data_IF_961047236997
#
_entry.id   IF_961047236997
#
_cell.length_a   1.000
_cell.length_b   1.000
_cell.length_c   1.000
_cell.angle_alpha   90.00
_cell.angle_beta   90.00
_cell.angle_gamma   90.00
#
_symmetry.space_group_name_H-M   'P 1'
#
loop_
_entity.id
_entity.type
_entity.pdbx_description
1 polymer ?
#
# COMPACT_ATOMS: atom_id res chain seq x y z
N UNK A 1 -3.89 -30.65 -26.07
CA UNK A 1 -3.00 -30.45 -25.49
C UNK A 1 -2.61 -30.37 -23.89
N UNK A 2 -3.60 -29.77 -23.07
CA UNK A 2 -3.37 -30.59 -21.34
C UNK A 2 -3.56 -31.76 -21.08
N UNK A 3 -3.80 -32.56 -21.83
CA UNK A 3 -3.87 -33.82 -21.20
C UNK A 3 -2.97 -34.54 -21.11
N UNK A 4 -1.56 -34.20 -22.08
CA UNK A 4 -0.88 -34.79 -22.43
C UNK A 4 0.35 -34.04 -21.37
N UNK A 5 0.52 -33.15 -20.80
CA UNK A 5 1.40 -32.52 -19.70
C UNK A 5 0.94 -33.18 -18.42
N UNK A 6 -0.08 -33.50 -18.35
CA UNK A 6 -0.55 -33.99 -17.03
C UNK A 6 -0.14 -35.33 -16.74
N UNK A 7 -0.32 -35.87 -17.94
CA UNK A 7 -0.15 -37.73 -17.82
C UNK A 7 1.15 -37.38 -18.09
N UNK A 8 2.23 -37.05 -18.81
CA UNK A 8 3.67 -37.05 -18.58
C UNK A 8 3.94 -36.90 -17.15
N UNK A 9 3.45 -36.00 -16.68
CA UNK A 9 4.14 -35.57 -14.93
C UNK A 9 3.49 -36.50 -14.35
N UNK A 10 2.56 -37.41 -14.40
CA UNK A 10 2.04 -38.46 -13.69
C UNK A 10 1.98 -39.67 -14.13
N UNK A 11 2.59 -40.33 -15.33
CA UNK A 11 4.07 -40.75 -15.60
C UNK A 11 5.23 -41.07 -14.89
N UNK A 12 5.63 -39.73 -15.16
CA UNK A 12 6.91 -39.33 -14.86
C UNK A 12 7.09 -39.96 -12.88
N UNK A 13 5.86 -39.32 -12.13
CA UNK A 13 5.73 -39.64 -10.85
C UNK A 13 5.60 -41.46 -10.38
N UNK A 14 4.80 -41.49 -11.23
CA UNK A 14 4.84 -43.40 -11.27
C UNK A 14 6.39 -44.05 -11.49
N UNK A 15 6.66 -43.70 -12.74
CA UNK A 15 7.72 -44.57 -13.12
C UNK A 15 8.90 -44.26 -12.09
N UNK A 16 8.86 -43.42 -11.33
CA UNK A 16 10.42 -42.96 -10.48
C UNK A 16 9.71 -43.28 -8.49
N UNK A 17 8.84 -43.43 -8.48
CA UNK A 17 7.98 -43.85 -7.23
C UNK A 17 9.05 -44.57 -6.21
N UNK A 18 8.81 -45.39 -7.25
CA UNK A 18 9.69 -46.57 -6.94
C UNK A 18 11.40 -46.64 -6.23
N UNK A 19 11.70 -45.34 -7.04
CA UNK A 19 12.85 -45.14 -6.87
C UNK A 19 13.03 -44.27 -5.70
N UNK A 20 11.98 -43.65 -5.45
CA UNK A 20 11.54 -42.41 -4.93
C UNK A 20 11.27 -43.00 -3.09
N UNK A 21 10.87 -43.84 -2.89
CA UNK A 21 10.84 -45.00 -1.71
C UNK A 21 12.51 -45.02 -1.55
N UNK A 22 13.13 -45.69 -2.56
CA UNK A 22 14.42 -46.53 -2.05
C UNK A 22 15.20 -45.23 -1.61
N UNK A 23 15.36 -44.01 -2.21
CA UNK A 23 15.80 -42.70 -2.17
C UNK A 23 15.74 -42.21 -0.82
N UNK A 24 14.49 -42.39 -0.24
CA UNK A 24 13.89 -41.58 1.16
C UNK A 24 14.50 -43.05 2.01
N UNK A 25 14.29 -44.43 1.61
CA UNK A 25 14.95 -44.84 2.81
C UNK A 25 16.86 -45.03 2.93
N UNK A 26 17.38 -44.89 2.02
CA UNK A 26 18.90 -44.55 1.74
C UNK A 26 19.22 -43.48 2.22
N UNK A 27 18.87 -42.22 2.23
CA UNK A 27 18.46 -40.64 2.79
C UNK A 27 18.31 -40.97 4.57
N UNK A 28 17.04 -42.00 4.37
CA UNK A 28 16.93 -42.05 6.55
C UNK A 28 17.47 -42.98 6.95
N UNK A 29 18.52 -43.90 6.32
CA UNK A 29 19.29 -44.84 6.97
C UNK A 29 20.96 -44.10 7.12
N UNK A 30 21.40 -43.42 6.13
CA UNK A 30 22.64 -43.05 5.71
C UNK A 30 23.11 -41.58 6.11
N UNK A 31 23.55 -41.02 6.99
CA UNK A 31 23.45 -39.36 7.49
C UNK A 31 24.70 -38.73 6.52
N UNK A 32 25.65 -39.45 5.62
CA UNK A 32 26.37 -39.01 4.81
C UNK A 32 25.28 -38.76 3.45
N UNK A 33 24.83 -39.64 3.15
CA UNK A 33 23.81 -39.17 1.97
C UNK A 33 22.88 -38.04 1.98
N UNK A 34 22.22 -37.70 3.37
CA UNK A 34 21.79 -36.65 3.77
C UNK A 34 22.50 -35.22 3.42
N UNK A 35 24.31 -35.01 3.88
CA UNK A 35 24.91 -34.53 3.78
C UNK A 35 25.65 -34.04 2.34
N UNK A 36 25.94 -35.27 1.05
CA UNK A 36 26.24 -34.78 0.19
C UNK A 36 24.82 -33.92 -0.55
N UNK A 37 23.45 -34.63 -0.23
CA UNK A 37 22.61 -34.47 -1.52
C UNK A 37 21.86 -32.55 -0.72
N UNK A 38 22.47 -32.10 0.87
CA UNK A 38 22.11 -30.91 0.54
C UNK A 38 23.46 -30.09 0.75
N UNK A 39 24.98 -30.66 0.31
CA UNK A 39 25.87 -29.88 -0.70
C UNK A 39 25.43 -30.24 -2.17
N UNK A 40 25.19 -30.81 -2.84
CA UNK A 40 24.10 -30.78 -4.26
C UNK A 40 23.42 -29.62 -3.99
N UNK A 41 22.38 -29.33 -3.09
CA UNK A 41 20.89 -28.60 -3.36
C UNK A 41 21.97 -27.20 -2.84
N UNK A 42 22.82 -27.19 -2.29
CA UNK A 42 23.34 -25.88 -2.27
C UNK A 42 24.30 -25.37 -3.16
N UNK A 43 24.97 -26.61 -3.73
CA UNK A 43 25.32 -26.12 -5.62
C UNK A 43 24.77 -25.66 -6.76
N UNK A 44 23.57 -26.41 -6.49
CA UNK A 44 22.53 -25.94 -7.77
C UNK A 44 22.01 -24.66 -7.37
N UNK A 45 21.60 -24.34 -5.62
CA UNK A 45 21.53 -22.79 -5.41
C UNK A 45 22.24 -21.81 -5.29
N UNK A 46 23.47 -21.96 -5.74
CA UNK A 46 24.68 -21.22 -5.67
C UNK A 46 24.78 -20.87 -7.15
N UNK A 47 25.11 -22.00 -8.25
CA UNK A 47 24.91 -21.56 -9.44
C UNK A 47 23.61 -21.10 -10.01
N UNK A 48 22.79 -21.21 -9.30
CA UNK A 48 21.44 -20.25 -9.80
C UNK A 48 21.66 -18.78 -9.25
N UNK A 49 22.29 -18.62 -8.19
CA UNK A 49 22.63 -17.32 -7.64
C UNK A 49 23.71 -16.38 -8.32
N UNK A 50 24.69 -17.28 -8.82
CA UNK A 50 25.52 -16.33 -10.00
C UNK A 50 25.05 -15.96 -10.89
N UNK A 51 23.75 -16.11 -11.72
CA UNK A 51 23.11 -15.80 -12.42
C UNK A 51 21.67 -14.71 -12.35
N UNK A 52 21.89 -14.76 -11.15
CA UNK A 52 20.68 -13.20 -10.85
C UNK A 52 21.70 -12.35 -10.45
N UNK A 53 21.91 -11.09 -11.00
CA UNK A 53 22.00 -10.01 -10.83
C UNK A 53 21.34 -9.02 -9.66
N UNK A 54 22.49 -8.78 -8.76
CA UNK A 54 22.01 -8.40 -7.56
C UNK A 54 21.17 -7.21 -7.52
N UNK A 55 19.57 -7.49 -8.06
CA UNK A 55 18.50 -6.84 -8.02
C UNK A 55 17.23 -7.60 -7.44
N UNK A 56 16.69 -6.13 -6.16
CA UNK A 56 15.59 -7.20 -5.94
C UNK A 56 14.43 -7.29 -6.80
N UNK A 57 13.66 -8.30 -6.97
CA UNK A 57 12.86 -8.79 -7.94
C UNK A 57 11.83 -7.38 -8.30
N UNK A 58 11.70 -7.13 -9.41
CA UNK A 58 10.56 -6.18 -9.82
C UNK A 58 9.29 -6.47 -9.74
N UNK A 59 8.43 -5.54 -8.95
CA UNK A 59 7.08 -5.74 -8.56
C UNK A 59 6.08 -4.54 -8.78
N UNK A 60 5.15 -4.65 -9.33
CA UNK A 60 3.28 -3.45 -9.21
C UNK A 60 2.82 -4.12 -7.59
N UNK A 61 2.65 -2.87 -7.02
CA UNK A 61 2.40 -3.25 -5.44
C UNK A 61 1.80 -2.14 -5.05
N UNK A 62 0.19 -2.42 -4.50
CA UNK A 62 -0.58 -1.51 -4.25
C UNK A 62 -0.27 -1.93 -3.25
N UNK A 63 0.01 -0.99 -1.98
CA UNK A 63 -0.25 -1.39 -0.86
C UNK A 63 -1.81 -0.55 0.02
N UNK A 64 -2.41 -1.17 0.82
CA UNK A 64 -3.61 -0.44 0.86
C UNK A 64 -3.71 -1.02 2.23
N UNK A 65 -4.58 -0.44 3.26
CA UNK A 65 -5.25 -0.20 4.84
C UNK A 65 -5.34 1.22 5.22
N UNK A 66 -5.97 1.23 6.23
CA UNK A 66 -6.25 2.35 7.12
C UNK A 66 -5.78 3.55 7.09
N UNK A 67 -5.98 4.53 7.11
CA UNK A 67 -5.96 5.66 7.40
C UNK A 67 -4.80 5.35 8.48
N UNK A 68 -3.73 6.38 8.45
CA UNK A 68 -2.79 6.00 9.72
C UNK A 68 -1.66 5.32 9.74
N UNK A 69 -1.78 3.97 9.21
CA UNK A 69 -0.90 2.78 8.96
C UNK A 69 0.20 2.75 8.08
N UNK A 70 0.70 3.74 7.84
CA UNK A 70 2.08 4.10 7.02
C UNK A 70 2.45 3.63 6.07
N UNK A 71 1.52 3.18 5.31
CA UNK A 71 1.49 2.96 3.36
C UNK A 71 2.86 3.87 2.97
N UNK A 72 2.49 5.21 2.76
CA UNK A 72 3.64 5.89 1.89
C UNK A 72 5.05 6.00 2.66
N UNK A 73 5.22 5.60 4.40
CA UNK A 73 6.25 5.70 4.58
C UNK A 73 6.73 4.22 4.51
N UNK A 74 5.92 2.94 4.44
CA UNK A 74 6.79 1.61 4.24
C UNK A 74 6.90 2.11 2.81
N UNK A 75 6.66 2.35 1.84
CA UNK A 75 7.39 2.49 0.02
C UNK A 75 8.68 3.76 0.64
N UNK A 76 8.56 4.45 1.40
CA UNK A 76 9.82 5.55 1.33
C UNK A 76 11.23 4.41 2.30
N UNK A 77 10.86 3.32 3.32
CA UNK A 77 11.79 2.54 3.39
C UNK A 77 12.23 1.48 2.50
N UNK A 78 11.19 0.85 1.99
CA UNK A 78 11.62 0.21 0.84
C UNK A 78 12.07 0.72 -0.40
N UNK A 79 12.22 1.98 -0.82
CA UNK A 79 13.00 2.47 -2.19
C UNK A 79 14.06 3.52 -1.43
N UNK A 80 14.65 3.98 -0.51
CA UNK A 80 15.46 4.34 0.39
C UNK A 80 16.73 4.16 -0.33
N UNK A 81 17.73 4.83 -0.98
CA UNK A 81 18.93 4.39 -1.56
C UNK A 81 18.41 4.15 -2.97
N UNK A 82 17.46 4.31 -3.61
CA UNK A 82 17.36 4.51 -5.04
C UNK A 82 16.51 5.73 -5.32
N UNK A 83 16.10 5.67 -6.85
CA UNK A 83 16.07 6.60 -7.84
C UNK A 83 14.78 6.64 -7.57
N UNK A 84 13.87 7.75 -7.31
CA UNK A 84 12.50 7.05 -7.42
C UNK A 84 11.84 8.58 -7.97
N UNK A 85 10.43 8.45 -9.15
CA UNK A 85 9.60 9.69 -9.73
C UNK A 85 8.36 9.31 -8.37
N UNK A 86 8.04 10.14 -8.00
CA UNK A 86 6.72 10.45 -7.56
C UNK A 86 5.20 11.43 -8.01
N UNK A 87 4.14 10.92 -8.16
CA UNK A 87 3.18 11.69 -8.59
C UNK A 87 1.95 10.51 -7.41
N UNK A 88 0.92 12.23 -7.77
CA UNK A 88 -0.59 11.62 -7.19
C UNK A 88 -1.53 11.32 -7.84
N UNK A 89 -2.34 10.55 -7.68
CA UNK A 89 -3.75 10.88 -8.93
C UNK A 89 -4.85 11.00 -7.70
N UNK A 90 -5.34 12.23 -8.52
CA UNK A 90 -7.22 13.20 -8.14
C UNK A 90 -7.98 13.02 -9.08
N UNK A 91 -8.78 13.50 -8.71
CA UNK A 91 -9.94 13.33 -9.61
C UNK A 91 -9.52 13.43 -10.98
N UNK A 92 -9.48 14.62 -11.32
CA UNK A 92 -8.81 15.02 -12.58
C UNK A 92 -7.52 14.23 -13.21
N UNK A 93 -7.31 13.78 -12.67
CA UNK A 93 -5.86 13.09 -13.43
C UNK A 93 -6.34 12.21 -14.74
N UNK A 94 -5.43 12.70 -15.81
CA UNK A 94 -5.75 12.06 -16.80
C UNK A 94 -4.53 11.10 -17.45
N UNK A 95 -4.65 10.41 -18.81
CA UNK A 95 -3.45 9.77 -19.56
C UNK A 95 -2.67 10.81 -19.86
N UNK A 96 -2.93 12.11 -19.80
CA UNK A 96 -2.07 13.16 -20.30
C UNK A 96 -1.19 13.61 -19.52
N UNK A 97 -1.99 13.57 -17.95
CA UNK A 97 -1.00 13.71 -17.14
C UNK A 97 -0.03 12.97 -16.65
N UNK A 98 -0.38 11.51 -16.83
CA UNK A 98 0.45 10.26 -16.26
C UNK A 98 1.64 9.76 -17.38
N UNK A 99 1.16 10.02 -18.56
CA UNK A 99 1.82 10.07 -20.35
C UNK A 99 2.94 10.93 -20.48
N UNK A 100 2.12 12.22 -20.85
CA UNK A 100 2.19 13.03 -20.97
C UNK A 100 1.65 13.54 -22.11
N UNK A 101 1.68 14.75 -22.86
CA UNK A 101 0.71 15.30 -24.02
C UNK A 101 1.90 16.41 -24.66
N UNK A 102 1.37 16.97 -26.39
CA UNK A 102 2.14 18.24 -26.21
C UNK A 102 1.38 19.37 -25.89
N UNK A 103 2.62 20.24 -25.37
CA UNK A 103 2.00 21.25 -24.70
C UNK A 103 2.14 22.54 -25.71
N UNK A 104 1.68 23.64 -26.07
CA UNK A 104 2.72 24.99 -25.97
C UNK A 104 3.33 25.29 -24.88
N UNK A 105 4.37 25.88 -24.99
CA UNK A 105 5.79 26.23 -24.41
C UNK A 105 6.16 27.72 -24.94
N UNK A 106 6.18 28.51 -23.80
CA UNK A 106 6.93 30.36 -24.53
C UNK A 106 8.78 30.32 -24.61
N UNK A 107 8.56 30.56 -25.84
CA UNK A 107 10.41 31.32 -26.34
C UNK A 107 10.39 32.42 -26.44
N UNK A 108 11.58 32.89 -26.54
CA UNK A 108 11.83 34.32 -26.93
C UNK A 108 11.05 34.79 -28.34
N UNK A 109 11.20 33.88 -28.80
CA UNK A 109 11.01 34.26 -30.77
C UNK A 109 9.12 33.96 -30.81
N UNK A 110 8.48 32.96 -29.90
CA UNK A 110 6.98 32.76 -29.74
C UNK A 110 6.34 31.45 -29.41
N UNK A 111 5.73 31.04 -29.89
CA UNK A 111 4.63 29.27 -29.44
C UNK A 111 5.72 28.55 -29.99
N UNK A 112 6.24 27.65 -29.63
CA UNK A 112 7.08 26.28 -29.76
C UNK A 112 5.59 25.10 -28.97
N UNK A 113 5.80 24.31 -29.64
CA UNK A 113 4.93 23.06 -29.18
C UNK A 113 5.81 22.17 -28.69
N UNK A 114 6.21 21.14 -27.27
CA UNK A 114 6.83 20.25 -27.42
C UNK A 114 5.94 19.46 -26.46
N UNK A 115 6.95 18.44 -26.30
CA UNK A 115 6.18 16.96 -25.89
C UNK A 115 6.38 17.46 -24.24
N UNK A 116 5.25 17.62 -23.43
CA UNK A 116 5.53 17.48 -22.60
C UNK A 116 5.25 15.79 -21.20
N UNK A 117 6.29 15.36 -20.88
CA UNK A 117 6.20 14.13 -20.39
C UNK A 117 5.67 14.16 -19.09
N UNK A 118 5.45 13.12 -19.20
CA UNK A 118 4.28 12.53 -18.10
C UNK A 118 5.42 11.92 -16.70
N UNK A 119 5.08 11.52 -15.43
CA UNK A 119 5.73 10.70 -14.56
C UNK A 119 5.67 9.24 -15.10
N UNK A 120 5.50 8.29 -16.10
CA UNK A 120 5.32 7.67 -16.24
C UNK A 120 6.48 7.47 -17.36
N UNK A 121 6.85 8.19 -18.49
CA UNK A 121 7.56 8.29 -19.38
C UNK A 121 8.96 8.95 -19.15
N UNK A 122 8.99 9.66 -18.00
CA UNK A 122 9.82 10.44 -16.73
C UNK A 122 10.75 9.35 -16.58
N UNK A 123 10.21 7.94 -15.88
CA UNK A 123 10.51 7.26 -15.00
C UNK A 123 11.01 5.70 -15.96
N UNK A 124 10.18 6.06 -17.20
CA UNK A 124 10.47 4.77 -18.12
C UNK A 124 11.92 5.39 -18.73
N UNK A 125 11.74 6.34 -19.21
CA UNK A 125 13.32 6.31 -19.68
C UNK A 125 14.38 6.85 -19.02
N UNK A 126 14.60 7.17 -17.64
CA UNK A 126 15.25 6.81 -17.13
C UNK A 126 15.87 5.64 -17.13
N UNK A 127 15.30 4.74 -16.53
CA UNK A 127 15.17 3.23 -16.47
C UNK A 127 15.90 2.83 -17.53
N UNK A 128 15.87 3.12 -18.55
CA UNK A 128 15.87 2.85 -20.09
C UNK A 128 17.36 3.27 -20.20
N UNK A 129 17.75 4.16 -20.02
CA UNK A 129 19.20 5.30 -19.82
C UNK A 129 20.20 4.68 -18.82
N UNK A 130 19.68 4.05 -18.05
CA UNK A 130 20.97 3.69 -16.81
C UNK A 130 20.36 2.34 -16.34
N UNK A 131 20.19 1.31 -16.99
CA UNK A 131 20.18 -0.20 -16.91
C UNK A 131 20.62 -1.05 -15.09
N UNK A 132 21.65 0.14 -14.92
CA UNK A 132 22.61 -0.63 -13.63
C UNK A 132 22.23 -0.01 -12.97
N UNK A 133 21.23 0.73 -12.80
CA UNK A 133 20.48 1.16 -11.11
C UNK A 133 18.64 1.01 -11.27
N UNK A 134 18.29 0.53 -10.03
CA UNK A 134 16.61 0.29 -10.50
C UNK A 134 15.99 1.45 -10.14
N UNK A 135 14.71 1.73 -10.58
CA UNK A 135 13.99 2.69 -10.74
C UNK A 135 12.47 2.64 -10.25
N UNK A 136 11.67 3.65 -9.69
CA UNK A 136 10.53 3.52 -8.86
C UNK A 136 9.95 4.67 -9.15
N UNK A 137 8.42 4.09 -9.74
CA UNK A 137 7.31 5.10 -10.09
C UNK A 137 6.51 4.44 -9.02
N UNK A 138 6.35 5.46 -7.96
CA UNK A 138 5.42 5.86 -6.72
C UNK A 138 4.30 6.51 -7.44
N UNK A 139 2.87 5.99 -7.08
CA UNK A 139 1.56 6.35 -7.28
C UNK A 139 1.09 6.96 -6.41
N UNK A 140 0.94 7.69 -5.53
CA UNK A 140 -0.02 8.18 -4.43
C UNK A 140 -1.47 8.01 -4.79
N UNK A 141 -2.50 7.08 -3.79
CA UNK A 141 -3.52 7.75 -4.06
C UNK A 141 -4.45 6.85 -5.35
N UNK A 142 -3.84 6.08 -6.00
CA UNK A 142 -3.96 5.47 -6.99
C UNK A 142 -5.27 5.13 -7.63
N UNK A 143 -6.49 4.89 -6.71
CA UNK A 143 -7.63 4.74 -6.53
C UNK A 143 -8.39 6.32 -6.18
N UNK A 144 -8.10 7.53 -6.63
CA UNK A 144 -8.75 8.69 -6.28
C UNK A 144 -9.00 9.35 -7.93
N UNK A 145 -8.24 8.46 -9.22
CA UNK A 145 -8.43 8.91 -10.76
C UNK A 145 -9.01 7.27 -11.03
N UNK A 146 -9.92 7.30 -12.26
CA UNK A 146 -9.98 5.92 -13.11
C UNK A 146 -8.98 5.30 -13.37
N UNK A 147 -8.41 4.78 -12.61
CA UNK A 147 -6.42 4.29 -12.66
C UNK A 147 -6.55 3.42 -14.17
N UNK A 148 -7.43 2.63 -14.51
CA UNK A 148 -7.37 1.59 -15.59
C UNK A 148 -7.34 2.85 -16.92
N UNK A 149 -8.10 3.71 -16.87
CA UNK A 149 -8.31 4.99 -17.99
C UNK A 149 -7.02 5.99 -18.09
N UNK A 150 -6.27 5.76 -16.68
CA UNK A 150 -5.32 7.22 -16.29
C UNK A 150 -4.00 6.17 -17.20
N UNK A 151 -4.01 5.11 -17.17
CA UNK A 151 -3.05 3.81 -17.32
C UNK A 151 -3.21 3.78 -19.08
N UNK A 152 -4.35 3.92 -19.48
CA UNK A 152 -4.77 3.45 -20.97
C UNK A 152 -4.56 2.10 -21.45
N UNK A 153 -3.63 2.45 -22.69
CA UNK A 153 -2.80 1.04 -23.01
C UNK A 153 -1.71 0.37 -22.51
N UNK A 154 -0.98 1.38 -21.46
CA UNK A 154 0.04 1.22 -20.68
C UNK A 154 -0.46 0.25 -19.64
N UNK A 155 -1.63 -0.04 -18.98
CA UNK A 155 -1.84 -1.43 -18.15
C UNK A 155 -1.39 -2.42 -18.79
N UNK A 156 -1.36 -3.22 -19.83
CA UNK A 156 -1.21 -4.31 -20.28
C UNK A 156 0.32 -4.39 -20.31
N UNK A 157 0.88 -3.40 -20.11
CA UNK A 157 2.88 -3.67 -20.00
C UNK A 157 3.57 -4.35 -17.91
N UNK A 158 2.10 -3.78 -17.42
CA UNK A 158 2.54 -4.53 -16.25
C UNK A 158 2.24 -6.20 -15.96
N UNK A 159 2.15 -6.42 -16.83
CA UNK A 159 1.92 -7.78 -17.05
C UNK A 159 3.87 -7.95 -17.48
N UNK A 160 4.68 -9.07 -16.32
CA UNK A 160 5.69 -8.89 -16.19
C UNK A 160 6.27 -10.58 -16.39
N UNK A 161 7.01 -10.80 -17.67
CA UNK A 161 7.94 -12.20 -17.25
C UNK A 161 8.86 -12.36 -16.14
N UNK A 162 9.19 -13.62 -16.63
CA UNK A 162 10.32 -14.23 -15.57
C UNK A 162 11.90 -13.49 -15.70
N UNK A 163 12.08 -12.37 -16.47
CA UNK A 163 13.17 -11.58 -15.83
C UNK A 163 12.83 -10.34 -15.54
N UNK A 164 11.57 -10.12 -14.87
CA UNK A 164 11.01 -8.98 -14.71
C UNK A 164 10.83 -8.18 -15.59
N UNK A 165 10.71 -8.08 -16.80
CA UNK A 165 10.50 -7.04 -17.94
C UNK A 165 8.96 -6.85 -18.49
N UNK A 166 8.29 -6.01 -19.14
CA UNK A 166 6.69 -6.44 -19.89
C UNK A 166 6.76 -7.68 -20.85
N UNK A 167 5.87 -8.36 -20.43
CA UNK A 167 5.89 -9.59 -20.94
C UNK A 167 5.13 -9.08 -22.63
N UNK A 168 4.09 -8.43 -22.66
CA UNK A 168 3.58 -8.14 -23.52
C UNK A 168 4.49 -6.29 -23.94
N UNK A 169 4.43 -6.44 -25.42
CA UNK A 169 4.82 -5.12 -25.89
C UNK A 169 3.69 -4.33 -26.74
N UNK A 170 3.52 -3.17 -26.47
CA UNK A 170 2.31 -2.33 -27.23
C UNK A 170 3.20 -1.55 -28.28
N UNK A 171 1.86 -1.27 -29.34
CA UNK A 171 2.32 -0.03 -30.41
C UNK A 171 2.26 1.20 -29.94
N UNK A 172 3.35 1.56 -30.34
CA UNK A 172 3.80 3.46 -29.71
C UNK A 172 2.55 4.68 -30.69
N UNK A 173 1.01 4.35 -30.51
CA UNK A 173 0.40 5.08 -30.83
C UNK A 173 0.33 6.48 -31.79
N UNK A 174 1.28 7.28 -30.51
CA UNK A 174 1.12 8.66 -30.57
C UNK A 174 2.39 9.05 -31.20
N UNK A 175 2.50 9.51 -32.53
CA UNK A 175 3.46 9.92 -32.77
C UNK A 175 4.50 10.97 -32.49
N UNK A 176 3.98 11.94 -31.79
CA UNK A 176 4.61 12.72 -30.78
C UNK A 176 5.16 12.02 -29.44
N UNK A 177 4.75 11.44 -28.83
CA UNK A 177 5.55 10.27 -28.08
C UNK A 177 6.37 9.69 -28.60
N UNK A 178 6.42 9.23 -29.77
CA UNK A 178 7.28 8.36 -30.61
C UNK A 178 8.70 8.80 -31.01
N UNK A 179 8.25 10.43 -31.53
CA UNK A 179 9.28 11.13 -31.91
C UNK A 179 10.03 11.56 -30.42
N UNK A 180 9.44 12.08 -29.21
CA UNK A 180 10.33 12.30 -27.96
C UNK A 180 11.13 10.93 -27.76
N UNK A 181 10.33 9.92 -28.30
CA UNK A 181 11.28 8.44 -27.23
C UNK A 181 12.66 7.84 -28.30
N UNK A 182 12.18 8.37 -29.79
CA UNK A 182 13.15 8.33 -30.55
C UNK A 182 14.37 9.13 -30.39
N UNK A 183 13.88 10.55 -29.66
CA UNK A 183 15.02 11.37 -29.71
C UNK A 183 16.15 11.00 -28.20
N UNK A 184 15.06 11.08 -27.18
CA UNK A 184 15.75 10.09 -26.19
C UNK A 184 15.99 9.25 -26.23
N UNK A 185 16.10 8.34 -26.57
CA UNK A 185 16.17 6.91 -26.38
C UNK A 185 15.83 5.86 -28.19
N UNK A 186 17.56 6.96 -28.48
CA UNK A 186 17.72 6.34 -29.94
C UNK A 186 17.54 4.21 -30.26
N UNK A 187 17.30 3.73 -30.62
CA UNK A 187 17.25 2.59 -31.36
C UNK A 187 16.72 1.50 -30.12
N UNK A 188 16.14 2.19 -28.85
CA UNK A 188 16.37 1.74 -27.67
C UNK A 188 14.39 1.06 -27.58
N UNK A 189 13.41 1.14 -28.26
CA UNK A 189 12.35 0.75 -28.51
C UNK A 189 12.46 -0.43 -29.83
N UNK A 190 12.37 -1.90 -29.63
CA UNK A 190 12.14 -2.74 -30.61
C UNK A 190 11.33 -2.88 -31.11
N UNK A 191 11.03 -2.83 -32.69
CA UNK A 191 9.49 -2.75 -33.40
C UNK A 191 9.09 -1.29 -32.97
N UNK A 192 9.05 -0.29 -32.40
CA UNK A 192 8.62 0.83 -32.24
C UNK A 192 7.51 0.77 -31.18
N UNK A 193 7.56 -0.40 -30.35
CA UNK A 193 6.49 -1.01 -29.57
C UNK A 193 7.48 -0.28 -28.13
N UNK A 194 6.36 0.01 -27.18
CA UNK A 194 6.99 0.28 -25.79
C UNK A 194 6.47 -0.87 -25.71
N UNK A 195 7.79 -1.15 -23.93
CA UNK A 195 7.54 -1.95 -22.99
C UNK A 195 8.23 -1.39 -22.24
N UNK A 196 8.18 -1.91 -20.49
CA UNK A 196 8.95 -1.51 -19.06
C UNK A 196 9.91 -2.53 -18.55
N UNK A 197 11.56 -1.73 -18.62
CA UNK A 197 12.58 -2.63 -18.58
C UNK A 197 12.34 -2.98 -17.26
N UNK A 198 13.30 -4.48 -16.74
CA UNK A 198 13.48 -4.92 -15.76
C UNK A 198 13.70 -4.43 -14.36
N UNK A 199 14.31 -2.80 -14.63
CA UNK A 199 15.00 -2.28 -13.68
C UNK A 199 13.87 -0.74 -13.00
N UNK A 200 12.82 -1.00 -13.60
CA UNK A 200 11.61 0.02 -13.15
C UNK A 200 10.63 -1.04 -12.23
N UNK A 201 10.45 -0.49 -10.99
CA UNK A 201 9.03 -1.17 -10.51
C UNK A 201 8.12 -0.43 -10.03
N UNK A 202 6.84 -0.48 -9.92
CA UNK A 202 5.35 0.56 -9.69
C UNK A 202 5.44 0.41 -8.25
N UNK A 203 5.22 0.90 -7.54
CA UNK A 203 4.87 0.96 -5.97
C UNK A 203 3.38 2.54 -6.11
N UNK A 204 2.44 1.83 -5.11
CA UNK A 204 1.04 2.54 -5.20
C UNK A 204 0.28 2.27 -3.82
N UNK A 205 -0.15 3.64 -3.48
CA UNK A 205 -0.69 3.97 -2.05
C UNK A 205 -2.67 3.65 -2.65
N UNK A 206 -2.94 2.84 -1.60
CA UNK A 206 -4.45 2.93 -1.68
C UNK A 206 -5.55 3.21 -0.55
N UNK A 207 -6.02 3.84 -0.69
CA UNK A 207 -7.63 4.18 0.90
C UNK A 207 -8.41 3.89 -0.06
N UNK A 208 -8.83 2.41 0.25
CA UNK A 208 -10.57 1.62 -0.26
C UNK A 208 -11.19 2.33 0.31
N UNK A 209 -11.52 3.09 1.68
CA UNK A 209 -12.80 3.35 1.98
C UNK A 209 -12.71 4.72 2.30
N UNK A 210 -11.84 5.98 1.88
CA UNK A 210 -12.55 7.51 1.21
C UNK A 210 -13.41 7.88 0.53
N UNK A 211 -14.05 8.99 0.53
CA UNK A 211 -15.58 8.83 -0.34
C UNK A 211 -15.19 8.85 -1.67
N UNK A 212 -14.25 9.50 -1.81
CA UNK A 212 -13.75 10.39 -3.42
C UNK A 212 -13.07 9.43 -3.83
N UNK A 213 -12.95 7.95 -3.86
CA UNK A 213 -12.06 6.31 -4.48
C UNK A 213 -13.31 6.14 -5.48
N UNK A 214 -12.57 6.14 -6.79
CA UNK A 214 -13.44 5.26 -7.73
C UNK A 214 -13.24 3.07 -7.64
N UNK A 215 -13.30 2.36 -7.96
CA UNK A 215 -13.56 1.07 -7.85
C UNK A 215 -12.45 0.63 -8.54
N UNK A 216 -11.28 0.02 -8.34
CA UNK A 216 -10.22 -0.61 -9.49
C UNK A 216 -10.85 -1.69 -10.13
N UNK A 217 -10.26 -1.90 -11.73
CA UNK A 217 -11.20 -2.73 -12.44
C UNK A 217 -10.89 -3.78 -12.15
N UNK A 218 -11.31 -4.81 -12.32
CA UNK A 218 -10.62 -6.60 -12.11
C UNK A 218 -9.23 -7.27 -13.12
N UNK A 219 -9.40 -6.76 -14.14
CA UNK A 219 -8.28 -6.61 -15.19
C UNK A 219 -7.18 -5.72 -14.58
N UNK A 220 -7.60 -4.59 -14.36
CA UNK A 220 -5.95 -3.82 -13.86
C UNK A 220 -5.80 -4.31 -12.52
N UNK A 221 -6.46 -4.91 -11.62
CA UNK A 221 -5.66 -5.72 -10.12
C UNK A 221 -4.82 -6.68 -10.04
N UNK A 222 -5.57 -7.54 -11.20
CA UNK A 222 -4.74 -8.76 -11.47
C UNK A 222 -3.09 -8.46 -11.61
N UNK A 223 -2.67 -7.71 -12.12
CA UNK A 223 -1.07 -6.62 -12.53
C UNK A 223 -0.83 -5.96 -11.20
N UNK A 224 -1.42 -6.19 -9.87
CA UNK A 224 -1.10 -5.39 -9.04
C UNK A 224 -0.15 -7.02 -7.93
N UNK A 225 0.47 -6.49 -7.15
CA UNK A 225 0.71 -7.68 -6.10
C UNK A 225 -0.17 -5.99 -4.84
N UNK A 226 -0.98 -6.94 -3.88
CA UNK A 226 -1.59 -5.87 -2.85
C UNK A 226 -0.95 -6.54 -1.49
N UNK A 227 -0.66 -5.53 -0.71
CA UNK A 227 -0.11 -5.31 0.25
C UNK A 227 -0.67 -4.87 1.58
N UNK A 228 -1.47 -5.49 2.10
CA UNK A 228 -2.36 -4.83 3.59
C UNK A 228 -1.03 -4.59 4.34
N UNK A 229 -1.41 -3.51 4.50
CA UNK A 229 -0.60 -2.61 5.85
C UNK A 229 -1.74 -2.62 7.28
N UNK A 230 -1.33 -3.47 8.35
CA UNK A 230 -1.83 -3.75 9.26
C UNK A 230 -2.06 -2.46 10.13
N UNK A 231 -3.11 -2.53 11.01
CA UNK A 231 -3.53 -2.11 12.23
C UNK A 231 -2.05 -2.61 13.41
N UNK A 232 -1.11 -1.91 12.83
CA UNK A 232 -0.26 -2.07 14.34
C UNK A 232 0.14 -0.81 15.32
N UNK A 233 -0.24 -1.17 16.59
CA UNK A 233 -0.04 -0.02 17.36
C UNK A 233 1.37 -0.52 18.28
N UNK A 234 1.80 -0.98 18.28
CA UNK A 234 3.43 -1.20 18.60
C UNK A 234 4.07 0.04 18.14
N UNK A 235 3.89 0.67 17.78
CA UNK A 235 4.64 2.04 17.06
C UNK A 235 3.43 2.97 17.04
N UNK A 236 3.46 3.97 17.56
CA UNK A 236 2.59 5.50 17.56
C UNK A 236 2.54 6.17 18.38
N UNK A 237 2.65 7.48 17.87
CA UNK A 237 3.11 8.64 18.25
C UNK A 237 2.33 8.50 20.14
N UNK A 238 3.54 9.51 20.71
CA UNK A 238 3.38 9.60 22.61
C UNK A 238 2.34 10.81 22.53
N UNK A 239 1.32 10.35 23.14
CA UNK A 239 0.29 11.10 24.38
C UNK A 239 -1.01 10.93 24.09
N UNK A 240 -1.81 11.95 24.77
CA UNK A 240 -3.28 11.08 25.68
C UNK A 240 -4.40 12.16 25.45
N UNK A 241 -5.46 11.61 25.02
CA UNK A 241 -6.73 12.37 25.29
C UNK A 241 -6.98 12.22 27.21
N UNK A 242 -7.39 13.65 27.45
CA UNK A 242 -8.31 14.02 28.82
C UNK A 242 -9.55 12.94 28.63
N UNK A 243 -10.34 12.56 28.95
CA UNK A 243 -11.66 11.59 28.92
C UNK A 243 -12.56 12.08 30.11
N UNK A 244 -13.57 12.30 30.02
CA UNK A 244 -14.74 12.40 31.39
C UNK A 244 -15.35 10.68 31.36
N UNK A 245 -15.28 10.43 32.36
CA UNK A 245 -15.60 9.58 32.68
C UNK A 245 -16.88 8.92 33.58
N UNK A 246 -17.63 8.33 34.24
CA UNK A 246 -18.70 8.25 35.22
C UNK A 246 -17.82 8.20 36.57
N UNK A 247 -16.46 7.75 36.65
CA UNK A 247 -15.35 7.62 37.54
C UNK A 247 -14.28 9.03 37.23
N UNK A 248 -14.46 9.59 37.33
CA UNK A 248 -14.28 11.01 36.38
C UNK A 248 -13.21 11.50 35.26
N UNK A 249 -12.33 12.33 35.39
CA UNK A 249 -11.63 12.47 34.03
C UNK A 249 -10.60 11.89 34.17
N UNK A 250 -9.97 10.70 32.85
CA UNK A 250 -9.32 9.62 33.01
C UNK A 250 -8.53 10.26 31.81
N UNK A 251 -6.60 9.83 31.70
CA UNK A 251 -6.06 10.42 31.08
C UNK A 251 -5.41 8.95 29.98
N UNK A 252 -5.65 9.12 28.80
CA UNK A 252 -6.23 7.95 28.29
C UNK A 252 -4.81 8.01 26.93
N UNK A 253 -3.65 7.07 26.84
CA UNK A 253 -2.78 7.26 25.51
C UNK A 253 -3.61 6.97 24.13
N UNK A 254 -3.07 7.80 23.26
CA UNK A 254 -3.86 7.62 21.68
C UNK A 254 -3.89 6.31 21.32
N UNK A 255 -3.16 5.59 21.43
CA UNK A 255 -3.18 3.97 21.38
C UNK A 255 -4.15 3.43 21.81
N UNK A 256 -4.56 3.40 23.18
CA UNK A 256 -5.37 2.89 24.21
C UNK A 256 -6.54 3.54 23.20
N UNK A 257 -7.19 4.93 23.29
CA UNK A 257 -8.07 5.38 22.24
C UNK A 257 -8.53 4.57 21.18
N UNK A 258 -7.34 4.96 20.27
CA UNK A 258 -7.98 4.11 18.94
C UNK A 258 -8.54 2.83 18.74
N UNK A 259 -7.24 2.21 19.53
CA UNK A 259 -7.76 0.44 19.63
C UNK A 259 -9.37 -0.23 20.23
N UNK A 260 -9.68 0.88 21.35
CA UNK A 260 -11.08 1.10 21.95
C UNK A 260 -12.11 0.99 20.56
N UNK A 261 -11.88 2.51 20.24
CA UNK A 261 -12.52 2.93 18.96
C UNK A 261 -13.05 2.18 17.86
N UNK A 262 -11.78 1.40 17.20
CA UNK A 262 -11.68 -0.04 16.35
C UNK A 262 -12.31 -0.91 16.88
N UNK A 263 -12.35 -1.23 18.26
CA UNK A 263 -13.10 -2.73 18.88
C UNK A 263 -14.77 -2.67 18.42
N UNK A 264 -15.14 -1.02 18.82
CA UNK A 264 -16.27 -1.14 18.49
C UNK A 264 -17.10 -0.84 17.26
N UNK A 265 -16.15 -0.13 16.39
CA UNK A 265 -16.36 -0.84 14.82
C UNK A 265 -16.25 -1.53 14.26
N UNK A 266 -15.07 -2.78 14.87
CA UNK A 266 -15.73 -4.13 14.66
C UNK A 266 -16.70 -4.69 14.57
N UNK A 267 -17.41 -4.26 16.23
CA UNK A 267 -18.94 -5.00 16.68
C UNK A 267 -19.93 -4.67 15.75
N UNK A 268 -19.80 -3.39 15.16
CA UNK A 268 -20.89 -2.78 14.24
C UNK A 268 -20.64 -3.35 12.78
N UNK A 269 -19.14 -4.15 12.30
CA UNK A 269 -19.19 -4.37 11.03
C UNK A 269 -18.47 -3.63 10.03
N UNK A 270 -18.24 -2.72 10.60
CA UNK A 270 -17.60 -1.51 9.92
C UNK A 270 -15.95 -1.98 9.14
N UNK A 271 -16.20 -1.83 7.92
CA UNK A 271 -14.77 -2.47 6.97
C UNK A 271 -13.50 -1.71 8.28
N UNK A 272 -12.47 -2.30 8.27
CA UNK A 272 -11.07 -1.88 9.03
C UNK A 272 -10.34 -0.90 8.29
N UNK A 273 -10.71 -1.12 6.97
CA UNK A 273 -9.68 0.24 6.40
C UNK A 273 -10.78 1.72 6.33
N UNK A 274 -11.78 1.86 7.51
CA UNK A 274 -11.98 3.02 7.96
C UNK A 274 -11.62 3.27 9.79
N UNK A 275 -10.90 1.80 10.02
CA UNK A 275 -10.41 2.14 11.46
C UNK A 275 -9.41 3.62 11.58
N UNK A 276 -9.15 3.32 12.88
CA UNK A 276 -7.95 4.68 13.42
C UNK A 276 -6.77 3.97 12.67
N UNK A 277 -6.19 4.38 12.49
CA UNK A 277 -4.47 3.77 12.24
C UNK A 277 -3.54 4.51 13.17
N UNK A 278 -1.99 3.64 13.78
CA UNK A 278 -1.32 4.21 14.86
C UNK A 278 -0.87 5.60 14.41
N UNK A 279 -0.73 6.11 13.11
CA UNK A 279 -0.32 7.40 12.97
C UNK A 279 -1.45 8.41 11.86
N UNK A 280 -2.47 8.16 12.33
CA UNK A 280 -3.80 8.78 11.97
C UNK A 280 -3.52 10.34 12.99
N UNK A 281 -2.84 10.47 13.50
CA UNK A 281 -2.82 11.80 14.66
C UNK A 281 -0.75 11.58 14.85
N UNK A 282 -0.51 12.68 14.77
CA UNK A 282 1.37 13.31 14.84
C UNK A 282 1.62 13.11 16.57
N UNK A 283 2.83 13.61 17.24
CA UNK A 283 3.16 13.47 18.30
C UNK A 283 2.70 14.83 18.91
N UNK A 284 3.22 16.16 18.07
CA UNK A 284 3.11 17.19 18.00
C UNK A 284 1.30 17.98 18.22
N UNK A 285 0.98 17.27 17.61
CA UNK A 285 -0.79 17.15 17.76
C UNK A 285 -1.48 16.96 19.06
N UNK A 286 -1.18 15.72 20.05
CA UNK A 286 -1.49 15.30 21.13
C UNK A 286 -0.31 15.63 22.67
N UNK A 287 0.52 15.86 22.21
CA UNK A 287 1.93 16.07 23.34
C UNK A 287 0.98 17.09 24.30
N UNK A 288 0.90 18.26 23.94
CA UNK A 288 -0.07 19.00 25.31
C UNK A 288 -1.40 18.84 25.19
N UNK A 289 -2.06 19.57 26.20
CA UNK A 289 -3.42 19.40 26.04
C UNK A 289 -4.28 20.08 25.75
N UNK A 290 -3.73 21.37 25.16
CA UNK A 290 -4.38 22.29 24.44
C UNK A 290 -5.05 21.75 22.96
N UNK A 291 -3.82 21.12 22.23
CA UNK A 291 -3.72 20.88 21.11
C UNK A 291 -4.37 19.48 20.79
N UNK A 292 -4.20 18.27 22.16
CA UNK A 292 -4.78 17.12 21.85
C UNK A 292 -6.10 17.49 22.15
N UNK A 293 -6.98 18.51 22.51
CA UNK A 293 -8.11 18.47 22.67
C UNK A 293 -8.89 19.11 21.32
N UNK A 294 -8.06 20.27 20.77
CA UNK A 294 -7.94 20.16 19.36
C UNK A 294 -8.26 19.05 17.96
N UNK A 295 -7.27 18.27 18.54
CA UNK A 295 -7.06 17.44 17.89
C UNK A 295 -7.82 15.67 17.83
N UNK A 296 -8.25 15.93 19.24
CA UNK A 296 -9.59 15.19 19.32
C UNK A 296 -11.07 15.69 19.04
N UNK A 297 -10.94 16.67 18.75
CA UNK A 297 -12.42 17.55 18.05
C UNK A 297 -12.18 17.40 16.60
N UNK A 298 -11.31 18.19 15.87
CA UNK A 298 -11.66 18.80 14.66
C UNK A 298 -10.61 17.87 13.51
N UNK A 299 -10.60 16.52 14.11
CA UNK A 299 -9.53 15.42 13.65
C UNK A 299 -10.12 14.43 13.37
N UNK A 300 -10.11 14.00 15.17
CA UNK A 300 -10.68 12.17 15.24
C UNK A 300 -11.91 12.17 15.31
N UNK A 301 -12.87 12.85 16.09
CA UNK A 301 -14.69 12.82 16.20
C UNK A 301 -14.95 13.43 15.22
N UNK A 302 -14.42 14.29 14.47
CA UNK A 302 -15.25 14.63 12.94
C UNK A 302 -15.20 13.26 11.70
N UNK A 303 -13.60 12.92 11.67
CA UNK A 303 -13.67 11.40 10.90
C UNK A 303 -14.29 10.79 11.52
N UNK A 304 -14.56 9.94 12.62
CA UNK A 304 -15.38 9.06 13.15
C UNK A 304 -17.50 9.54 12.77
N UNK A 305 -17.18 11.03 12.78
CA UNK A 305 -18.68 11.40 13.00
C UNK A 305 -19.46 11.72 11.52
N UNK A 306 -18.60 12.20 10.20
CA UNK A 306 -18.59 12.21 8.97
C UNK A 306 -18.09 11.51 8.17
N UNK A 307 -17.69 10.67 8.57
CA UNK A 307 -16.66 9.53 7.16
C UNK A 307 -17.07 8.22 7.66
N UNK A 308 -16.85 7.95 8.71
CA UNK A 308 -17.14 6.17 9.63
C UNK A 308 -18.72 5.81 10.09
N UNK A 309 -19.27 6.91 10.87
CA UNK A 309 -20.67 6.47 11.37
C UNK A 309 -21.50 7.12 10.34
N UNK A 310 -21.40 7.87 9.27
CA UNK A 310 -22.14 8.66 8.91
C UNK A 310 -23.45 7.92 8.51
N UNK A 311 -23.62 6.57 7.97
CA UNK A 311 -24.86 5.55 7.75
C UNK A 311 -24.73 4.36 8.78
N UNK A 312 -24.16 4.62 9.89
CA UNK A 312 -24.20 3.77 10.85
C UNK A 312 -24.62 4.48 12.33
N UNK A 313 -25.15 3.93 13.29
CA UNK A 313 -25.23 3.80 14.78
C UNK A 313 -24.74 4.55 15.60
N UNK A 314 -24.35 5.75 15.03
CA UNK A 314 -23.95 6.91 16.08
C UNK A 314 -23.44 6.73 18.00
N UNK A 315 -24.91 5.99 18.09
CA UNK A 315 -25.16 5.42 19.38
C UNK A 315 -24.34 4.30 20.00
N UNK A 316 -23.82 3.60 19.04
CA UNK A 316 -22.56 3.20 20.25
C UNK A 316 -21.49 3.57 20.25
N UNK A 317 -21.19 4.81 19.59
CA UNK A 317 -19.66 5.56 20.57
C UNK A 317 -20.19 6.61 21.03
N UNK A 318 -21.02 7.36 20.64
CA UNK A 318 -22.05 8.93 21.34
C UNK A 318 -22.77 8.49 22.26
N UNK A 319 -23.46 9.23 23.36
CA UNK A 319 -24.61 9.36 23.61
C UNK A 319 -25.63 9.39 22.55
N UNK A 320 -27.02 8.92 23.50
CA UNK A 320 -27.88 8.85 22.26
C UNK A 320 -28.53 10.28 22.37
N UNK A 321 -28.45 11.36 23.28
CA UNK A 321 -28.79 12.88 22.65
C UNK A 321 -28.10 13.61 22.22
N UNK A 322 -27.04 13.19 21.71
CA UNK A 322 -26.35 13.48 20.80
C UNK A 322 -26.79 13.55 19.13
N UNK A 323 -27.25 14.26 18.86
CA UNK A 323 -28.22 14.38 17.16
C UNK A 323 -27.02 15.10 16.27
N UNK A 324 -26.32 15.94 16.54
CA UNK A 324 -25.38 16.67 15.50
C UNK A 324 -23.62 16.91 16.07
N UNK A 325 -23.43 16.95 15.15
CA UNK A 325 -21.34 17.12 15.53
C UNK A 325 -21.32 18.36 16.19
N UNK A 326 -22.32 19.28 15.97
CA UNK A 326 -22.20 20.74 16.90
C UNK A 326 -22.69 20.08 18.23
N UNK A 327 -23.60 19.62 18.51
CA UNK A 327 -24.09 19.05 20.15
C UNK A 327 -22.96 18.39 20.68
N UNK A 328 -22.01 17.31 19.75
CA UNK A 328 -20.91 17.15 20.22
C UNK A 328 -19.94 17.78 21.18
N UNK A 329 -19.56 19.24 20.05
CA UNK A 329 -18.35 19.86 20.48
C UNK A 329 -18.97 20.78 21.58
N UNK A 330 -20.38 20.90 21.62
CA UNK A 330 -20.47 21.75 22.64
C UNK A 330 -20.47 21.21 24.14
N UNK A 331 -21.03 19.83 23.90
CA UNK A 331 -20.81 19.31 25.44
C UNK A 331 -19.23 18.76 25.73
N UNK A 332 -18.59 18.44 24.83
CA UNK A 332 -16.95 18.56 25.16
C UNK A 332 -15.94 19.71 25.64
N UNK A 333 -16.97 20.70 24.89
CA UNK A 333 -16.40 21.95 25.51
C UNK A 333 -16.67 22.46 27.31
N UNK A 334 -17.99 22.03 26.95
CA UNK A 334 -18.66 21.84 28.80
C UNK A 334 -18.19 21.02 29.74
N UNK A 335 -17.18 20.17 29.01
CA UNK A 335 -16.41 19.01 29.92
C UNK A 335 -17.40 17.65 30.49
N UNK A 336 -18.89 17.69 29.57
CA UNK A 336 -19.80 16.34 30.24
C UNK A 336 -19.68 15.29 29.59
N UNK A 337 -20.03 14.39 29.70
CA UNK A 337 -19.90 12.59 29.05
C UNK A 337 -20.70 13.34 27.59
N UNK A 338 -20.07 12.64 26.61
CA UNK A 338 -20.42 12.73 25.96
C UNK A 338 -20.03 11.33 24.61
N UNK A 339 -19.51 10.22 24.94
CA UNK A 339 -19.60 9.45 24.55
C UNK A 339 -20.60 8.12 25.31
N UNK A 340 -20.81 7.23 24.65
CA UNK A 340 -21.92 6.09 24.84
C UNK A 340 -21.05 5.73 26.64
N UNK A 341 -22.17 4.97 27.31
CA UNK A 341 -21.92 4.04 28.64
C UNK A 341 -21.10 2.88 27.90
N UNK A 342 -21.42 2.15 26.85
CA UNK A 342 -20.84 0.86 26.41
C UNK A 342 -19.38 1.29 26.80
N UNK A 343 -19.23 2.25 25.40
CA UNK A 343 -17.45 3.04 25.24
C UNK A 343 -17.01 3.23 26.58
N UNK A 344 -17.82 3.92 27.50
CA UNK A 344 -16.66 4.46 28.59
C UNK A 344 -16.34 3.56 28.92
N UNK A 345 -17.37 2.00 29.70
CA UNK A 345 -17.04 0.80 30.06
C UNK A 345 -15.83 0.03 29.77
N UNK A 346 -15.89 0.09 28.41
CA UNK A 346 -15.02 -0.99 27.82
C UNK A 346 -13.72 -0.24 27.99
N UNK A 347 -13.54 1.37 27.69
CA UNK A 347 -12.09 1.90 27.29
C UNK A 347 -11.62 1.46 28.90
N UNK A 348 -12.67 2.13 30.29
CA UNK A 348 -12.33 1.40 31.45
C UNK A 348 -11.61 0.02 31.63
N UNK A 349 -12.38 -0.51 31.06
CA UNK A 349 -11.42 -2.00 31.52
C UNK A 349 -10.11 -2.06 30.63
N UNK A 350 -9.98 -1.73 29.39
CA UNK A 350 -8.58 -1.83 28.87
C UNK A 350 -7.79 -0.25 28.93
N UNK A 351 -7.68 -0.04 30.08
CA UNK A 351 -6.97 1.12 30.90
C UNK A 351 -6.23 0.34 32.00
N UNK A 352 -7.40 -0.29 33.04
CA UNK A 352 -7.13 -1.47 33.82
C UNK A 352 -6.26 -2.49 33.15
N UNK A 353 -6.30 -3.11 32.35
CA UNK A 353 -5.87 -4.65 31.55
C UNK A 353 -4.18 -3.61 31.32
N UNK A 354 -3.69 -2.85 30.93
CA UNK A 354 -2.76 -2.23 30.63
C UNK A 354 -1.95 -2.03 32.04
N UNK A 355 -2.75 -1.34 33.04
CA UNK A 355 -1.74 -0.65 34.17
C UNK A 355 -1.51 -2.17 34.63
N UNK A 356 -2.71 -3.35 34.79
CA UNK A 356 -1.85 -4.69 35.36
C UNK A 356 -0.39 -5.24 34.49
N UNK A 357 -0.51 -5.43 33.00
CA UNK A 357 0.40 -5.46 32.87
C UNK A 357 1.72 -4.75 33.18
N UNK A 358 1.70 -3.76 32.88
CA UNK A 358 2.77 -3.09 33.69
C UNK A 358 3.15 -3.16 35.25
N UNK A 359 2.43 -3.48 35.81
CA UNK A 359 2.57 -4.11 37.25
C UNK A 359 3.03 -5.08 37.26
N UNK A 360 3.02 -6.15 36.49
CA UNK A 360 3.78 -7.12 36.38
C UNK A 360 5.47 -7.48 35.38
N UNK A 361 5.56 -6.38 34.95
CA UNK A 361 6.90 -6.25 34.32
C UNK A 361 7.81 -5.74 35.39
N UNK A 362 7.26 -4.68 36.44
CA UNK A 362 8.08 -4.45 37.24
C UNK A 362 8.05 -4.84 38.52
#
# INVERSE_FOLDING_TARGET
>A
MFKSTLLTATQFIVSTSDKLTTIIYAVAEEPLILNKLQNIINNINAVNSVKASSGKPVENIIFYGAPGTGKSFAIEEKVKGHISIRTVFHPETQYSDFVGCLRPSMDDNGIEYSFKKGPFIEALLKALKDPEHHYYLIIEEINRAPAAAVFGELFQLLDRDSNGESEYRIDINDKDLLNLLNKEHPGGFPDNKLYIPNNLSLYATMNSSDQAVMPLDTAFKRRWKFEYMPLDFSTSPSGYFKINTESGEKTVSWSQFAQVVNLILSTLSIPEDRHLGPWFVNENEIFDQKNAKKTLTGKVLMYIWDDVLRHSERSALFNTDIKTFGSLVKKLRIMKLFFSENFLKVLEKEIEKLMLKLKMRT
#
